data_IF_716895442299
#
_entry.id   IF_716895442299
#
_cell.length_a   1.000
_cell.length_b   1.000
_cell.length_c   1.000
_cell.angle_alpha   90.00
_cell.angle_beta   90.00
_cell.angle_gamma   90.00
#
_symmetry.space_group_name_H-M   'P 1'
#
loop_
_entity.id
_entity.type
_entity.pdbx_description
1 polymer ?
#
# COMPACT_ATOMS: atom_id res chain seq x y z
N UNK A 1 -17.24 -8.54 -14.06
CA UNK A 1 -17.27 -7.17 -12.81
C UNK A 1 -18.13 -5.89 -14.17
N UNK A 2 -19.00 -5.29 -13.13
CA UNK A 2 -19.95 -4.84 -13.73
C UNK A 2 -19.54 -3.32 -12.98
N UNK A 3 -19.82 -1.80 -13.52
CA UNK A 3 -19.66 -0.56 -12.78
C UNK A 3 -21.10 0.22 -13.25
N UNK A 4 -21.50 0.65 -12.39
CA UNK A 4 -23.13 1.39 -12.91
C UNK A 4 -23.10 2.83 -12.13
N UNK A 5 -23.08 4.08 -12.74
CA UNK A 5 -23.66 5.20 -12.64
C UNK A 5 -24.95 5.57 -13.39
N UNK A 6 -25.49 6.78 -12.43
CA UNK A 6 -26.64 7.24 -12.36
C UNK A 6 -26.76 8.78 -13.39
N UNK A 7 -27.61 9.38 -13.81
CA UNK A 7 -27.59 10.14 -14.19
C UNK A 7 -29.41 10.90 -13.45
N UNK A 8 -28.98 12.19 -12.96
CA UNK A 8 -27.78 13.13 -12.78
C UNK A 8 -26.89 12.95 -11.45
N UNK A 9 -27.62 12.09 -10.94
CA UNK A 9 -26.92 11.78 -9.23
C UNK A 9 -25.54 11.53 -9.48
N UNK A 10 -24.63 10.88 -10.61
CA UNK A 10 -23.25 10.76 -10.30
C UNK A 10 -22.88 11.86 -11.61
N UNK A 11 -23.22 12.04 -12.82
CA UNK A 11 -22.92 12.76 -13.61
C UNK A 11 -24.17 13.47 -14.60
N UNK A 12 -24.08 14.43 -15.28
CA UNK A 12 -25.32 15.13 -15.95
C UNK A 12 -24.70 14.74 -17.46
N UNK A 13 -23.59 14.38 -17.90
CA UNK A 13 -22.79 14.18 -19.37
C UNK A 13 -22.85 12.65 -19.22
N UNK A 14 -22.41 12.06 -20.80
CA UNK A 14 -22.03 11.12 -21.22
C UNK A 14 -20.94 10.43 -20.71
N UNK A 15 -19.92 11.46 -20.86
CA UNK A 15 -18.41 11.00 -20.86
C UNK A 15 -18.17 11.18 -19.08
N UNK A 16 -18.78 11.64 -18.39
CA UNK A 16 -18.91 11.52 -17.12
C UNK A 16 -19.30 10.94 -16.51
N UNK A 17 -20.82 10.52 -16.78
CA UNK A 17 -21.12 8.64 -16.55
C UNK A 17 -20.17 7.76 -16.87
N UNK A 18 -19.83 7.57 -17.92
CA UNK A 18 -18.93 6.56 -18.89
C UNK A 18 -17.66 6.81 -17.54
N UNK A 19 -16.94 7.39 -17.21
CA UNK A 19 -15.77 7.69 -15.93
C UNK A 19 -16.59 7.44 -14.71
N UNK A 20 -17.77 7.88 -14.67
CA UNK A 20 -17.96 7.24 -13.06
C UNK A 20 -18.61 5.69 -13.48
N UNK A 21 -18.85 4.87 -14.24
CA UNK A 21 -18.83 3.47 -14.47
C UNK A 21 -17.88 2.55 -14.46
N UNK A 22 -16.99 3.37 -15.35
CA UNK A 22 -15.20 2.69 -15.02
C UNK A 22 -14.69 2.50 -14.04
N UNK A 23 -14.95 3.51 -12.86
CA UNK A 23 -14.73 3.74 -11.52
C UNK A 23 -15.12 2.74 -10.95
N UNK A 24 -16.68 2.68 -11.02
CA UNK A 24 -17.29 1.47 -10.34
C UNK A 24 -17.04 -0.01 -10.56
N UNK A 25 -16.31 -0.32 -12.08
CA UNK A 25 -16.01 -1.24 -12.35
C UNK A 25 -14.80 -2.14 -12.01
N UNK A 26 -14.19 -0.91 -11.98
CA UNK A 26 -13.00 -0.78 -11.45
C UNK A 26 -12.80 -1.64 -9.87
N UNK A 27 -13.70 -0.82 -9.30
CA UNK A 27 -13.86 -1.17 -7.86
C UNK A 27 -14.30 -2.30 -7.33
N UNK A 28 -15.13 -2.40 -8.36
CA UNK A 28 -16.00 -4.18 -8.45
C UNK A 28 -14.36 -4.78 -8.98
N UNK A 29 -13.90 -5.05 -9.42
CA UNK A 29 -12.62 -5.85 -9.86
C UNK A 29 -11.66 -6.19 -8.86
N UNK A 30 -11.76 -5.12 -7.95
CA UNK A 30 -10.80 -5.23 -6.59
C UNK A 30 -11.43 -5.68 -5.95
N UNK A 31 -12.69 -6.02 -5.95
CA UNK A 31 -13.49 -6.99 -4.60
C UNK A 31 -13.61 -8.00 -4.93
N UNK A 32 -13.36 -8.72 -6.31
CA UNK A 32 -12.92 -9.82 -6.67
C UNK A 32 -14.68 -9.98 -7.78
N UNK A 33 -14.98 -8.98 -8.44
CA UNK A 33 -16.15 -9.29 -8.87
C UNK A 33 -17.48 -8.56 -9.04
N UNK A 34 -18.69 -8.94 -9.48
CA UNK A 34 -19.87 -8.38 -9.44
C UNK A 34 -20.32 -7.10 -9.65
N UNK A 35 -21.67 -6.20 -9.37
CA UNK A 35 -21.67 -5.30 -9.65
C UNK A 35 -21.69 -4.14 -8.80
N UNK A 36 -20.55 -2.81 -8.85
CA UNK A 36 -20.93 -1.71 -8.07
C UNK A 36 -21.24 -0.64 -8.82
N UNK A 37 -22.48 0.10 -7.92
CA UNK A 37 -22.77 1.35 -8.32
C UNK A 37 -21.10 2.39 -7.88
N UNK A 38 -21.66 3.42 -8.69
CA UNK A 38 -20.13 4.41 -8.88
C UNK A 38 -20.20 5.16 -7.21
N UNK A 39 -19.49 5.45 -6.26
CA UNK A 39 -19.84 6.27 -5.18
C UNK A 39 -18.50 6.96 -5.31
N UNK A 40 -19.24 8.64 -5.40
CA UNK A 40 -18.04 9.33 -5.60
C UNK A 40 -17.40 10.13 -4.60
N UNK A 41 -18.05 9.31 -3.18
CA UNK A 41 -16.69 8.96 -2.09
C UNK A 41 -15.92 8.36 -2.42
N UNK A 42 -16.16 7.20 -2.85
CA UNK A 42 -14.96 6.19 -3.51
C UNK A 42 -13.46 6.76 -4.18
N UNK A 43 -11.85 6.73 -3.85
CA UNK A 43 -10.93 7.11 -4.12
C UNK A 43 -10.74 6.90 -5.54
N UNK A 44 -10.78 7.69 -6.58
CA UNK A 44 -10.83 7.79 -8.34
C UNK A 44 -9.53 7.72 -8.42
N UNK A 45 -9.16 7.34 -9.73
CA UNK A 45 -8.05 7.44 -10.25
C UNK A 45 -7.19 8.76 -10.49
N UNK A 46 -7.95 9.25 -10.79
CA UNK A 46 -7.97 10.67 -11.45
C UNK A 46 -7.29 11.71 -10.16
N UNK A 47 -7.82 11.54 -8.70
CA UNK A 47 -7.28 11.87 -7.60
C UNK A 47 -5.71 11.62 -7.53
N UNK A 48 -5.14 10.22 -7.77
CA UNK A 48 -3.81 9.98 -7.92
C UNK A 48 -3.02 10.74 -8.87
N UNK A 49 -4.06 11.03 -10.15
CA UNK A 49 -3.35 11.08 -11.06
C UNK A 49 -2.93 12.54 -11.73
N UNK A 50 -4.06 13.27 -11.34
CA UNK A 50 -3.67 14.91 -10.83
C UNK A 50 -2.50 15.31 -9.62
N UNK A 51 -2.04 14.09 -8.79
CA UNK A 51 -1.08 14.03 -8.44
C UNK A 51 0.20 14.37 -8.40
N UNK A 52 0.23 12.94 -9.43
CA UNK A 52 1.13 12.25 -10.66
C UNK A 52 1.57 13.44 -11.37
N UNK A 53 1.16 14.38 -11.90
CA UNK A 53 1.39 15.18 -13.25
C UNK A 53 1.62 15.88 -12.72
N UNK A 54 1.81 16.88 -11.51
CA UNK A 54 2.10 17.70 -10.99
C UNK A 54 3.19 18.37 -9.94
N UNK A 55 4.06 16.79 -10.64
CA UNK A 55 5.70 16.84 -9.44
C UNK A 55 7.02 16.20 -10.36
N UNK A 56 7.20 16.90 -10.52
CA UNK A 56 8.70 16.62 -11.05
C UNK A 56 9.84 15.99 -10.35
N UNK A 57 9.69 15.70 -8.99
CA UNK A 57 10.59 15.92 -7.78
C UNK A 57 10.09 14.22 -7.27
N UNK A 58 11.28 13.75 -6.78
CA UNK A 58 11.25 12.48 -5.84
C UNK A 58 10.30 12.92 -4.76
N UNK A 59 9.85 13.70 -4.11
CA UNK A 59 9.11 13.75 -3.07
C UNK A 59 7.59 13.95 -3.50
N UNK A 60 6.93 13.19 -2.72
CA UNK A 60 5.42 13.48 -2.39
C UNK A 60 4.83 14.77 -2.65
N UNK A 61 3.88 15.55 -2.99
CA UNK A 61 3.78 17.13 -3.19
C UNK A 61 3.14 16.88 -1.79
N UNK A 62 3.98 18.06 -1.13
CA UNK A 62 3.79 18.75 0.12
C UNK A 62 2.59 18.82 1.04
N UNK A 63 1.14 18.78 0.16
CA UNK A 63 -0.38 18.66 1.03
C UNK A 63 -0.30 16.86 1.27
N UNK A 64 0.59 16.09 0.45
CA UNK A 64 0.09 14.58 0.46
C UNK A 64 0.97 13.72 1.50
N UNK A 65 1.99 14.83 1.69
CA UNK A 65 3.45 14.71 2.83
C UNK A 65 2.78 14.46 4.25
N UNK A 66 1.95 15.31 4.35
CA UNK A 66 1.00 15.72 5.65
C UNK A 66 -0.27 15.51 5.89
N UNK A 67 -1.08 15.15 4.68
CA UNK A 67 -2.15 13.62 4.66
C UNK A 67 -2.17 12.42 5.16
N UNK A 68 -0.92 11.86 5.27
CA UNK A 68 -0.64 10.55 5.73
C UNK A 68 -0.17 10.69 6.92
N UNK A 69 -0.42 9.05 7.72
CA UNK A 69 -0.09 9.15 9.30
C UNK A 69 -0.26 7.71 9.11
N UNK A 70 0.97 7.53 10.24
CA UNK A 70 1.00 6.13 10.59
C UNK A 70 0.49 5.50 11.59
N UNK A 71 0.10 4.00 11.77
CA UNK A 71 -0.07 4.23 13.09
C UNK A 71 0.22 2.82 13.36
N UNK A 72 0.97 2.22 14.14
CA UNK A 72 1.32 1.21 15.04
C UNK A 72 0.56 0.38 15.94
N UNK A 73 0.51 -1.04 15.09
CA UNK A 73 -0.65 -2.17 16.28
C UNK A 73 0.72 -2.98 16.61
N UNK A 74 0.37 -3.18 17.86
CA UNK A 74 1.69 -4.10 18.65
C UNK A 74 1.40 -5.35 18.30
N UNK A 75 2.04 -6.01 18.05
CA UNK A 75 2.46 -7.64 17.27
C UNK A 75 2.77 -8.37 18.78
N UNK A 76 2.03 -9.46 19.46
CA UNK A 76 1.98 -9.99 20.87
C UNK A 76 2.60 -11.83 20.25
N UNK A 77 3.37 -12.08 20.84
CA UNK A 77 3.59 -14.08 20.42
C UNK A 77 2.71 -14.57 21.77
N UNK A 78 1.89 -15.43 21.49
CA UNK A 78 0.64 -15.76 22.14
C UNK A 78 1.76 -16.68 23.29
N UNK A 79 2.95 -17.55 23.04
CA UNK A 79 3.08 -18.55 23.26
C UNK A 79 4.51 -18.23 24.29
N UNK A 80 5.09 -16.48 24.70
CA UNK A 80 5.87 -16.21 25.18
C UNK A 80 5.20 -14.77 26.09
N UNK A 81 4.15 -14.46 25.59
CA UNK A 81 3.47 -13.13 25.61
C UNK A 81 4.21 -12.18 25.83
N UNK A 82 5.44 -11.62 24.84
CA UNK A 82 5.83 -10.81 24.77
C UNK A 82 5.72 -10.24 23.31
N UNK A 83 5.52 -8.99 23.27
CA UNK A 83 5.94 -8.03 22.60
C UNK A 83 7.03 -8.43 20.92
N UNK A 84 7.13 -8.53 20.32
CA UNK A 84 7.97 -9.34 19.27
C UNK A 84 8.06 -8.19 18.08
N UNK A 85 7.11 -7.14 18.12
CA UNK A 85 6.75 -6.15 16.82
C UNK A 85 6.12 -5.21 16.74
N UNK A 86 5.68 -4.66 15.97
CA UNK A 86 4.25 -3.67 15.22
C UNK A 86 4.00 -3.90 13.64
N UNK A 87 3.00 -4.04 13.21
CA UNK A 87 2.53 -3.14 12.23
C UNK A 87 2.17 -2.05 11.86
N UNK A 88 2.99 -1.37 10.83
CA UNK A 88 2.77 -0.31 10.61
C UNK A 88 1.53 -0.51 9.37
N UNK A 89 0.06 0.62 10.25
CA UNK A 89 -1.16 0.95 9.56
C UNK A 89 -1.06 2.49 8.69
N UNK A 90 -0.86 2.80 7.55
CA UNK A 90 -1.17 3.88 7.13
C UNK A 90 -2.64 4.77 7.04
N UNK A 91 -2.65 5.19 7.23
CA UNK A 91 -3.96 6.30 6.60
C UNK A 91 -3.37 7.57 6.26
N UNK A 92 -4.89 8.02 5.54
CA UNK A 92 -4.72 9.27 4.75
C UNK A 92 -5.53 10.05 5.21
N UNK A 93 -5.68 11.31 5.26
CA UNK A 93 -6.53 12.16 5.67
C UNK A 93 -7.12 12.76 4.38
N UNK A 94 -8.07 12.15 3.63
CA UNK A 94 -8.43 12.89 2.71
C UNK A 94 -9.43 14.12 3.04
N UNK A 95 -8.92 15.35 2.31
CA UNK A 95 -9.88 16.41 2.66
C UNK A 95 -11.29 16.66 2.67
N UNK A 96 -11.50 15.81 1.68
CA UNK A 96 -13.35 15.45 1.68
C UNK A 96 -13.79 14.51 1.91
N UNK A 97 -13.38 13.39 2.60
CA UNK A 97 -12.90 12.31 2.47
C UNK A 97 -12.98 11.51 4.03
N UNK A 98 -11.80 11.92 4.57
CA UNK A 98 -11.86 11.69 5.93
C UNK A 98 -10.54 10.79 6.11
N UNK A 99 -10.90 10.16 7.09
CA UNK A 99 -10.05 9.14 7.30
C UNK A 99 -10.01 7.92 6.35
N UNK A 100 -8.60 7.21 5.48
CA UNK A 100 -8.67 6.31 4.71
C UNK A 100 -7.91 5.21 5.42
N UNK A 101 -8.04 4.17 4.90
CA UNK A 101 -7.21 2.84 5.12
C UNK A 101 -6.38 2.41 3.56
N UNK A 102 -5.07 1.37 3.76
CA UNK A 102 -5.18 1.19 2.89
C UNK A 102 -5.92 0.09 1.85
N UNK A 103 -6.38 0.20 1.74
CA UNK A 103 -7.36 -0.90 0.85
C UNK A 103 -8.32 0.09 0.33
N UNK A 104 -8.64 1.47 0.85
CA UNK A 104 -9.36 2.25 0.39
C UNK A 104 -9.00 2.82 -0.64
N UNK A 105 -7.11 3.24 -1.03
CA UNK A 105 -6.61 4.34 -1.66
C UNK A 105 -5.36 3.92 -2.03
N UNK A 106 -5.40 2.28 -1.89
CA UNK A 106 -4.19 1.59 -2.72
C UNK A 106 -4.41 0.85 -4.18
N UNK A 107 -5.66 0.29 -3.96
CA UNK A 107 -5.76 -0.23 -5.63
C UNK A 107 -6.03 1.23 -6.77
N UNK A 108 -6.69 2.13 -6.24
CA UNK A 108 -6.98 3.42 -7.38
C UNK A 108 -5.65 3.41 -7.28
N UNK A 109 -4.17 3.57 -6.29
CA UNK A 109 -3.01 4.33 -6.20
C UNK A 109 -1.72 3.13 -7.32
N UNK A 110 -2.51 1.76 -7.35
CA UNK A 110 -1.35 0.89 -8.07
C UNK A 110 -2.17 1.25 -9.74
N UNK A 111 -2.94 2.49 -10.29
CA UNK A 111 -2.88 2.80 -11.43
C UNK A 111 -1.75 4.16 -11.91
N UNK A 112 -1.39 4.21 -10.71
CA UNK A 112 -0.60 5.32 -11.48
C UNK A 112 0.92 5.23 -10.92
N UNK A 113 1.39 6.12 -11.62
CA UNK A 113 3.14 5.83 -10.87
C UNK A 113 3.51 7.13 -10.30
N UNK A 114 2.50 7.17 -8.88
CA UNK A 114 2.72 7.47 -7.40
C UNK A 114 3.03 6.63 -6.41
N UNK A 115 2.54 5.11 -7.33
CA UNK A 115 2.88 4.01 -5.52
C UNK A 115 3.81 3.37 -5.09
N UNK A 116 5.22 3.97 -6.60
CA UNK A 116 6.37 3.44 -5.33
C UNK A 116 6.25 4.36 -4.52
N UNK A 117 6.13 5.44 -4.98
CA UNK A 117 6.98 7.03 -4.05
C UNK A 117 6.41 6.49 -2.85
N UNK A 118 4.77 6.32 -2.94
CA UNK A 118 3.91 6.26 -2.19
C UNK A 118 4.96 5.02 -0.81
N UNK A 119 4.73 3.82 -1.63
CA UNK A 119 5.57 2.46 -1.42
C UNK A 119 6.94 3.06 0.24
N UNK A 120 7.69 3.74 -0.74
CA UNK A 120 8.96 4.36 -0.46
C UNK A 120 8.50 5.18 0.94
N UNK A 121 7.64 6.32 0.75
CA UNK A 121 7.73 7.31 1.84
C UNK A 121 6.96 6.10 3.02
N UNK A 122 5.66 5.72 3.09
CA UNK A 122 5.45 4.19 3.94
C UNK A 122 6.79 3.61 4.80
N UNK A 123 7.48 2.95 3.69
CA UNK A 123 8.76 2.14 4.43
C UNK A 123 9.94 3.34 5.35
N UNK A 124 9.71 4.24 4.70
CA UNK A 124 10.64 5.33 5.25
C UNK A 124 10.56 5.82 6.84
N UNK A 125 8.34 5.77 7.13
CA UNK A 125 8.21 6.39 8.23
C UNK A 125 8.58 4.96 9.25
N UNK A 126 7.65 3.86 8.59
CA UNK A 126 8.07 2.68 9.54
C UNK A 126 9.33 2.11 10.44
N UNK A 127 10.58 2.62 9.13
CA UNK A 127 12.07 2.26 9.54
C UNK A 127 12.13 3.27 10.56
N UNK A 128 11.78 4.81 10.51
CA UNK A 128 12.14 5.60 11.17
C UNK A 128 11.77 5.70 12.50
N UNK A 129 10.19 4.43 12.60
CA UNK A 129 9.68 4.71 14.17
C UNK A 129 10.65 2.90 14.57
N UNK A 130 10.93 1.77 14.01
CA UNK A 130 11.73 0.70 14.20
C UNK A 130 12.91 1.41 14.77
N UNK A 131 13.65 2.58 13.98
CA UNK A 131 14.94 3.25 14.46
C UNK A 131 14.87 3.47 16.06
N UNK A 132 13.80 4.67 16.13
CA UNK A 132 13.62 5.41 17.47
C UNK A 132 13.13 4.29 18.60
N UNK A 133 12.42 3.12 18.16
CA UNK A 133 11.96 1.88 19.23
C UNK A 133 13.59 1.17 19.87
N UNK A 134 14.23 0.86 18.76
CA UNK A 134 15.57 0.47 18.59
C UNK A 134 16.65 1.52 19.88
N UNK A 135 16.55 2.57 19.44
CA UNK A 135 17.50 3.62 20.55
C UNK A 135 17.22 3.80 22.01
N UNK A 136 15.88 3.53 21.94
CA UNK A 136 14.82 3.28 23.62
C UNK A 136 15.32 1.86 24.03
N UNK A 137 15.94 1.18 23.30
CA UNK A 137 16.45 -0.49 23.77
C UNK A 137 15.73 -1.27 23.30
N UNK A 138 14.48 -1.58 22.41
CA UNK A 138 13.40 -2.09 22.14
C UNK A 138 13.53 -2.43 20.67
N UNK A 139 14.43 -3.64 20.76
CA UNK A 139 14.65 -4.33 19.12
C UNK A 139 12.88 -5.24 18.68
N UNK A 140 12.41 -4.53 18.41
CA UNK A 140 11.13 -4.29 17.47
C UNK A 140 10.98 -4.72 16.10
N UNK A 141 10.28 -5.65 15.62
CA UNK A 141 10.27 -5.59 14.03
C UNK A 141 9.10 -5.07 13.32
N UNK A 142 9.26 -4.09 12.48
CA UNK A 142 7.90 -3.61 11.80
C UNK A 142 7.84 -4.59 10.62
N UNK A 143 6.05 -4.62 10.58
CA UNK A 143 5.58 -5.39 9.39
C UNK A 143 5.05 -3.94 8.72
N UNK A 144 5.27 -3.78 7.69
CA UNK A 144 4.70 -3.15 6.57
C UNK A 144 4.03 -3.88 5.47
N UNK A 145 2.72 -3.74 5.26
CA UNK A 145 2.11 -4.19 3.83
C UNK A 145 2.22 -3.41 2.63
N UNK A 146 2.89 -4.16 1.90
CA UNK A 146 3.09 -3.90 0.42
C UNK A 146 2.38 -3.83 -0.56
N UNK A 147 1.97 -3.17 -1.96
CA UNK A 147 1.10 -3.80 -3.03
C UNK A 147 2.15 -4.39 -3.84
N UNK A 148 0.67 -5.71 -3.99
CA UNK A 148 1.58 -7.04 -4.98
C UNK A 148 2.44 -5.81 -6.34
N UNK A 149 1.77 -5.42 -6.86
CA UNK A 149 2.43 -4.52 -8.04
C UNK A 149 3.88 -4.16 -7.74
N UNK A 150 4.26 -3.72 -6.17
CA UNK A 150 5.95 -3.53 -5.64
C UNK A 150 6.75 -4.27 -5.93
N UNK A 151 6.34 -5.95 -6.42
CA UNK A 151 6.99 -6.67 -6.95
C UNK A 151 7.36 -7.27 -8.41
N UNK A 152 6.58 -6.93 -9.09
CA UNK A 152 6.95 -6.37 -10.58
C UNK A 152 8.04 -5.91 -10.85
N UNK A 153 8.36 -4.95 -9.75
CA UNK A 153 9.60 -4.18 -9.80
C UNK A 153 11.32 -4.55 -9.40
N UNK A 154 12.31 -4.70 -10.36
CA UNK A 154 13.38 -5.39 -10.26
C UNK A 154 14.26 -5.05 -8.84
N UNK A 155 14.06 -3.46 -9.00
CA UNK A 155 14.79 -2.94 -8.17
C UNK A 155 13.96 -2.80 -6.33
N UNK A 156 13.26 -3.36 -6.37
CA UNK A 156 12.50 -3.14 -5.02
C UNK A 156 13.49 -3.53 -4.16
N UNK A 157 14.04 -4.50 -4.59
CA UNK A 157 14.76 -5.39 -3.19
C UNK A 157 15.86 -4.60 -2.85
N UNK A 158 16.13 -4.35 -3.76
CA UNK A 158 17.54 -2.89 -3.62
C UNK A 158 17.16 -1.71 -2.70
N UNK A 159 16.10 -1.11 -3.07
CA UNK A 159 15.37 -0.07 -2.60
C UNK A 159 15.33 -0.23 -0.96
N UNK A 160 14.64 -1.10 -0.94
CA UNK A 160 14.54 -2.22 0.87
C UNK A 160 16.19 -1.79 1.42
N UNK A 161 16.77 -2.74 0.36
CA UNK A 161 17.91 -2.37 1.71
C UNK A 161 18.33 -1.05 1.27
N UNK A 162 19.16 -0.55 0.76
CA UNK A 162 19.37 0.78 1.01
C UNK A 162 18.32 1.51 1.69
N UNK A 163 17.52 1.72 1.96
CA UNK A 163 16.51 1.72 3.14
C UNK A 163 16.94 1.94 4.36
N UNK A 164 17.24 0.30 4.46
CA UNK A 164 17.74 -0.64 5.88
C UNK A 164 19.19 0.17 6.16
N UNK A 165 19.64 0.32 5.11
CA UNK A 165 20.88 0.68 5.60
C UNK A 165 21.29 2.22 5.74
N UNK A 166 20.41 2.80 5.33
CA UNK A 166 19.77 4.73 5.47
C UNK A 166 19.90 4.39 7.25
N UNK A 167 18.48 3.69 7.77
CA UNK A 167 17.91 3.57 8.66
C UNK A 167 19.20 3.13 9.74
N UNK A 168 20.09 2.63 9.76
CA UNK A 168 21.06 1.50 10.28
C UNK A 168 20.13 0.68 11.12
N UNK A 169 19.62 0.11 10.51
CA UNK A 169 18.65 -1.30 10.87
C UNK A 169 18.98 -2.59 10.33
N UNK A 170 19.16 -3.39 11.07
CA UNK A 170 19.35 -5.04 10.54
C UNK A 170 18.23 -5.20 9.39
N UNK A 171 18.35 -6.20 8.67
CA UNK A 171 17.40 -7.08 7.86
C UNK A 171 15.96 -7.58 8.53
N UNK A 172 16.10 -7.86 9.36
CA UNK A 172 15.82 -8.33 10.56
C UNK A 172 14.73 -7.97 11.10
N UNK A 173 14.43 -6.17 11.21
CA UNK A 173 14.08 -4.99 12.21
C UNK A 173 12.83 -4.97 10.79
N UNK A 174 12.75 -5.58 9.55
CA UNK A 174 11.87 -5.27 8.41
C UNK A 174 11.10 -6.63 8.38
N UNK A 175 9.95 -6.90 8.14
CA UNK A 175 8.61 -7.88 7.67
C UNK A 175 8.25 -7.36 6.85
N UNK A 176 8.33 -7.53 5.20
CA UNK A 176 7.42 -7.15 4.13
C UNK A 176 6.26 -7.77 4.28
N UNK A 177 5.14 -7.83 3.79
CA UNK A 177 3.70 -7.79 4.10
C UNK A 177 2.98 -8.14 2.72
N UNK A 178 2.26 -8.74 1.87
CA UNK A 178 1.62 -9.16 0.89
C UNK A 178 0.79 -9.47 0.87
N UNK A 179 -0.28 -8.80 0.33
CA UNK A 179 -1.50 -9.22 0.73
C UNK A 179 -1.72 -10.52 -0.69
N UNK A 180 -2.60 -11.68 -0.10
CA UNK A 180 -2.51 -13.08 -1.00
C UNK A 180 -3.73 -12.59 -2.37
N UNK A 181 -4.93 -11.91 -1.80
CA UNK A 181 -5.77 -11.29 -2.73
C UNK A 181 -4.73 -10.70 -3.60
N UNK A 182 -5.23 -10.46 -5.19
CA UNK A 182 -4.62 -9.97 -5.95
C UNK A 182 -3.63 -9.66 -6.70
N UNK A 183 -2.36 -10.60 -5.97
CA UNK A 183 -1.11 -10.85 -6.19
C UNK A 183 -0.65 -11.92 -6.53
N UNK A 184 -0.11 -11.69 -8.42
CA UNK A 184 0.38 -13.08 -8.87
C UNK A 184 1.87 -13.63 -8.54
N UNK A 185 1.73 -13.99 -6.92
CA UNK A 185 2.92 -14.68 -7.08
C UNK A 185 3.28 -16.05 -7.46
N UNK A 186 2.70 -16.51 -8.58
CA UNK A 186 3.39 -17.77 -9.35
C UNK A 186 3.97 -16.75 -10.34
N UNK A 187 4.12 -15.95 -10.71
CA UNK A 187 4.47 -14.82 -12.19
C UNK A 187 6.32 -14.94 -11.87
N UNK A 188 6.56 -15.31 -12.29
CA UNK A 188 8.31 -15.44 -12.23
C UNK A 188 9.17 -13.93 -12.12
N UNK A 189 8.61 -12.89 -12.37
CA UNK A 189 9.03 -11.55 -11.86
C UNK A 189 9.05 -11.24 -10.46
N UNK A 190 7.76 -11.76 -10.16
CA UNK A 190 7.56 -11.65 -8.78
C UNK A 190 8.41 -12.32 -7.81
N UNK A 191 8.55 -13.84 -8.73
CA UNK A 191 9.69 -14.57 -7.84
C UNK A 191 10.60 -14.33 -7.36
N UNK A 192 11.28 -13.72 -8.45
CA UNK A 192 12.82 -13.11 -8.75
C UNK A 192 13.32 -11.97 -7.15
N UNK A 193 12.01 -11.05 -7.23
CA UNK A 193 12.12 -9.92 -6.26
C UNK A 193 11.53 -10.34 -4.96
N UNK A 194 10.72 -11.63 -4.69
CA UNK A 194 11.04 -12.43 -3.34
C UNK A 194 11.81 -13.24 -3.03
N UNK A 195 12.64 -13.57 -3.75
CA UNK A 195 14.06 -14.14 -3.31
C UNK A 195 15.14 -13.17 -3.12
N UNK A 196 15.08 -12.33 -3.63
CA UNK A 196 16.30 -10.99 -3.88
C UNK A 196 15.50 -10.09 -2.40
N UNK A 197 14.47 -10.25 -1.86
CA UNK A 197 14.34 -9.51 -0.58
C UNK A 197 14.29 -10.51 0.12
N UNK A 198 13.98 -11.86 0.20
CA UNK A 198 14.55 -13.00 1.60
C UNK A 198 16.30 -13.38 1.52
N UNK A 199 16.53 -12.93 0.58
CA UNK A 199 18.77 -13.10 0.58
C UNK A 199 19.14 -11.73 1.06
N UNK A 200 18.26 -10.39 1.22
CA UNK A 200 18.72 -9.18 2.30
C UNK A 200 18.17 -9.68 3.96
N UNK A 201 17.97 -10.69 4.05
CA UNK A 201 17.52 -10.87 5.07
C UNK A 201 16.41 -10.58 5.71
N UNK A 202 15.41 -9.79 4.73
CA UNK A 202 14.19 -9.28 5.43
C UNK A 202 13.52 -10.44 5.29
N UNK A 203 12.54 -10.65 6.13
CA UNK A 203 11.15 -11.26 6.66
C UNK A 203 10.03 -10.88 5.73
N UNK A 204 9.88 -11.77 5.06
CA UNK A 204 8.09 -12.22 4.18
C UNK A 204 7.35 -12.74 5.28
N UNK A 205 6.01 -12.16 4.94
CA UNK A 205 5.04 -12.88 5.33
C UNK A 205 3.62 -12.48 4.50
N UNK A 206 2.71 -13.04 4.58
CA UNK A 206 1.36 -13.34 3.09
C UNK A 206 -0.19 -12.17 4.74
N UNK A 207 -0.38 -11.56 4.19
CA UNK A 207 -1.48 -10.88 5.00
C UNK A 207 -3.15 -11.27 4.12
N UNK A 208 -3.78 -11.16 5.38
CA UNK A 208 -5.21 -12.09 4.88
C UNK A 208 -5.09 -13.14 4.15
N UNK A 209 -4.59 -14.06 4.77
CA UNK A 209 -4.24 -15.62 4.45
C UNK A 209 -5.70 -16.27 4.44
N UNK A 210 -5.89 -17.25 3.67
CA UNK A 210 -6.92 -17.28 3.17
C UNK A 210 -8.17 -16.69 2.60
N UNK A 211 -8.12 -15.49 1.71
CA UNK A 211 -8.96 -14.76 1.15
C UNK A 211 -8.88 -15.02 -0.33
N UNK A 212 -7.56 -15.29 -0.87
CA UNK A 212 -7.13 -15.49 -1.83
C UNK A 212 -7.92 -17.22 -2.24
N UNK A 213 -7.61 -17.08 -3.67
CA UNK A 213 -8.22 -18.08 -4.61
C UNK A 213 -7.00 -19.21 -4.79
N UNK A 214 -5.82 -19.44 -4.07
CA UNK A 214 -4.59 -20.54 -3.78
C UNK A 214 -5.15 -21.87 -2.95
#
# INVERSE_FOLDING_TARGET
SIGVAACPEHADDVEGLLRCADAGMYASKARGGGVTVFDAGAPQPDDFARIANGTSSHRLPGYLAGSFRMRFQPRLDLRSKRFTGMEALVRWHHPQRGLLTSEDFFPPAEQTALLPRLTEVILREALARSRACSELGHRLAVAVSVPGTSLHEPAFADRVAALLAEFRLPPSSLVIQIAERGTPLVERGCREVLHALRATGVRLGLDDFGSGSS
#
